data_IF_734420846821
#
_entry.id   IF_734420846821
#
_cell.length_a   1.000
_cell.length_b   1.000
_cell.length_c   1.000
_cell.angle_alpha   90.00
_cell.angle_beta   90.00
_cell.angle_gamma   90.00
#
_symmetry.space_group_name_H-M   'P 1'
#
loop_
_entity.id
_entity.type
_entity.pdbx_description
1 polymer ?
#
# COMPACT_ATOMS: atom_id res chain seq x y z
N UNK A 1 16.52 -6.50 -11.65
CA UNK A 1 15.97 -7.30 -11.32
C UNK A 1 15.11 -7.72 -12.60
N UNK A 2 14.25 -9.13 -12.25
CA UNK A 2 13.74 -9.74 -13.68
C UNK A 2 12.89 -8.82 -14.39
N UNK A 3 13.22 -8.81 -15.98
CA UNK A 3 12.11 -7.92 -16.70
C UNK A 3 10.25 -7.81 -16.51
N UNK A 4 10.02 -9.40 -16.38
CA UNK A 4 8.81 -9.79 -16.15
C UNK A 4 8.37 -8.95 -14.45
N UNK A 5 9.48 -9.59 -13.74
CA UNK A 5 8.62 -8.89 -12.12
C UNK A 5 8.77 -7.40 -12.32
N UNK A 6 9.68 -6.79 -12.89
CA UNK A 6 9.71 -4.99 -12.96
C UNK A 6 8.29 -4.72 -13.64
N UNK A 7 7.35 -5.27 -14.79
CA UNK A 7 6.54 -4.57 -15.32
C UNK A 7 5.43 -5.36 -14.49
N UNK A 8 5.39 -6.29 -14.27
CA UNK A 8 4.05 -6.97 -12.75
C UNK A 8 4.37 -5.87 -12.47
N UNK A 9 4.97 -5.36 -11.73
CA UNK A 9 4.88 -4.88 -10.19
C UNK A 9 4.57 -3.18 -10.67
N UNK A 10 4.71 -2.59 -11.85
CA UNK A 10 4.10 -1.85 -12.46
C UNK A 10 3.32 -1.74 -12.60
N UNK A 11 2.32 -2.56 -13.23
CA UNK A 11 0.76 -2.95 -13.38
C UNK A 11 0.45 -2.95 -12.08
N UNK A 12 0.68 -3.54 -11.13
CA UNK A 12 0.14 -3.55 -9.79
C UNK A 12 0.02 -2.58 -9.20
N UNK A 13 1.31 -1.72 -9.37
CA UNK A 13 1.19 -0.10 -8.55
C UNK A 13 0.32 1.11 -9.82
N UNK A 14 -0.13 0.57 -11.15
CA UNK A 14 -1.33 1.19 -11.74
C UNK A 14 -2.57 0.58 -10.90
N UNK A 15 -2.48 -0.56 -11.14
CA UNK A 15 -4.43 -0.86 -9.95
C UNK A 15 -4.30 -0.39 -8.88
N UNK A 16 -2.93 0.28 -7.84
CA UNK A 16 -2.92 0.51 -7.38
C UNK A 16 -3.56 2.14 -7.16
N UNK A 17 -3.38 3.02 -8.14
CA UNK A 17 -3.50 3.83 -8.24
C UNK A 17 -4.85 4.19 -8.65
N UNK A 18 -5.21 3.18 -9.94
CA UNK A 18 -6.42 2.81 -9.91
C UNK A 18 -8.01 2.68 -9.07
N UNK A 19 -7.90 1.78 -7.90
CA UNK A 19 -9.05 1.45 -7.12
C UNK A 19 -8.93 2.82 -6.32
N UNK A 20 -7.89 3.62 -6.16
CA UNK A 20 -7.91 5.04 -5.17
C UNK A 20 -8.85 5.99 -5.78
N UNK A 21 -8.92 6.05 -6.96
CA UNK A 21 -9.57 6.55 -8.15
C UNK A 21 -11.27 6.50 -8.60
N UNK A 22 -11.11 4.97 -8.24
CA UNK A 22 -12.74 4.61 -8.51
C UNK A 22 -13.06 4.83 -7.37
N UNK A 23 -12.57 4.56 -6.15
CA UNK A 23 -13.52 4.94 -5.03
C UNK A 23 -13.42 5.97 -3.82
N UNK A 24 -13.19 7.04 -5.07
CA UNK A 24 -13.90 8.65 -4.91
C UNK A 24 -15.25 9.13 -4.43
N UNK A 25 -15.51 8.38 -3.25
CA UNK A 25 -16.82 8.45 -2.70
C UNK A 25 -17.10 9.28 -1.48
N UNK A 26 -18.06 10.05 -1.83
CA UNK A 26 -18.63 10.88 -0.36
C UNK A 26 -18.31 10.16 1.14
N UNK A 27 -17.89 9.12 1.38
CA UNK A 27 -17.94 8.54 2.67
C UNK A 27 -16.55 9.50 3.19
N UNK A 28 -16.26 8.93 4.64
CA UNK A 28 -15.16 9.02 5.08
C UNK A 28 -13.91 7.71 4.84
N UNK A 29 -13.13 8.65 5.33
CA UNK A 29 -11.46 7.60 4.54
C UNK A 29 -11.65 6.29 5.28
N UNK A 30 -11.72 6.24 6.18
CA UNK A 30 -11.91 4.99 6.90
C UNK A 30 -12.82 4.13 6.35
N UNK A 31 -13.76 4.56 6.30
CA UNK A 31 -15.08 3.96 5.88
C UNK A 31 -14.85 3.43 4.09
N UNK A 32 -14.28 4.49 3.60
CA UNK A 32 -13.58 4.22 2.43
C UNK A 32 -13.06 2.84 2.14
N UNK A 33 -11.68 3.01 3.03
CA UNK A 33 -10.52 1.68 2.98
C UNK A 33 -11.42 0.59 3.68
N UNK A 34 -11.90 0.57 5.00
CA UNK A 34 -13.03 -0.40 5.23
C UNK A 34 -13.88 -0.88 3.80
N UNK A 35 -14.55 -0.76 3.10
CA UNK A 35 -15.04 -1.09 2.30
C UNK A 35 -14.65 -1.59 1.03
N UNK A 36 -13.50 -1.11 0.43
CA UNK A 36 -12.60 -1.47 -0.37
C UNK A 36 -11.43 -2.77 0.37
N UNK A 37 -11.00 -3.28 1.58
CA UNK A 37 -10.57 -4.57 2.29
C UNK A 37 -11.65 -4.86 2.44
N UNK A 38 -12.85 -4.82 3.01
CA UNK A 38 -14.24 -6.06 2.71
C UNK A 38 -14.47 -6.69 1.81
N UNK A 39 -14.69 -5.55 0.68
CA UNK A 39 -14.77 -6.14 -1.25
C UNK A 39 -13.57 -7.06 -1.54
N UNK A 40 -12.51 -6.40 -1.18
CA UNK A 40 -11.26 -7.47 -1.58
C UNK A 40 -11.37 -8.82 -0.80
N UNK A 41 -11.78 -8.91 0.48
CA UNK A 41 -12.41 -10.31 1.25
C UNK A 41 -13.60 -10.83 0.36
N UNK A 42 -14.42 -10.18 0.28
CA UNK A 42 -15.54 -11.03 -0.40
C UNK A 42 -15.06 -11.55 -2.01
N UNK A 43 -13.84 -10.63 -2.84
CA UNK A 43 -13.72 -11.38 -3.80
C UNK A 43 -12.67 -12.72 -3.60
N UNK A 44 -11.87 -12.35 -2.79
CA UNK A 44 -10.98 -13.17 -2.03
C UNK A 44 -11.64 -14.39 -1.63
N UNK A 45 -12.97 -14.63 -1.11
CA UNK A 45 -13.64 -15.58 -0.12
C UNK A 45 -14.07 -16.85 -1.67
N UNK A 46 -15.00 -15.67 -2.60
CA UNK A 46 -14.84 -16.20 -3.81
C UNK A 46 -14.02 -17.44 -4.76
N UNK A 47 -12.58 -16.85 -4.47
CA UNK A 47 -11.88 -17.22 -4.90
C UNK A 47 -11.14 -18.51 -4.03
N UNK A 48 -11.41 -18.99 -2.43
CA UNK A 48 -11.09 -20.61 -2.28
C UNK A 48 -11.28 -21.45 -2.69
N UNK A 49 -12.42 -21.86 -3.18
CA UNK A 49 -11.69 -23.19 -4.00
C UNK A 49 -10.54 -23.32 -4.79
N UNK A 50 -10.25 -22.26 -5.05
CA UNK A 50 -9.22 -22.57 -6.58
C UNK A 50 -7.89 -22.26 -5.81
N UNK A 51 -7.67 -22.27 -4.35
CA UNK A 51 -6.49 -21.83 -3.73
C UNK A 51 -6.39 -23.07 -2.92
N UNK A 52 -4.98 -23.70 -2.66
CA UNK A 52 -4.52 -24.21 -1.63
C UNK A 52 -4.81 -23.50 -0.58
N UNK A 53 -4.96 -24.53 0.83
CA UNK A 53 -5.28 -24.06 2.18
C UNK A 53 -3.71 -23.97 2.71
N UNK A 54 -3.47 -22.98 3.34
CA UNK A 54 -1.81 -22.59 4.13
C UNK A 54 -2.11 -24.15 4.85
N UNK A 55 -0.87 -24.24 5.41
CA UNK A 55 -0.23 -25.23 6.19
C UNK A 55 0.57 -24.43 6.72
N UNK A 56 1.15 -24.87 8.44
CA UNK A 56 1.85 -25.04 9.60
C UNK A 56 2.03 -23.31 9.34
N UNK A 57 3.11 -22.93 9.25
CA UNK A 57 3.88 -21.88 9.66
C UNK A 57 3.20 -20.79 8.94
N UNK A 58 2.68 -20.35 7.96
CA UNK A 58 1.80 -19.85 6.94
C UNK A 58 1.16 -19.43 8.02
N UNK A 59 0.67 -19.90 8.47
CA UNK A 59 -0.86 -19.20 8.86
C UNK A 59 -0.56 -17.86 10.29
N UNK A 60 1.38 -18.34 11.02
CA UNK A 60 1.76 -17.54 11.60
C UNK A 60 1.69 -16.02 11.11
N UNK A 61 2.62 -16.13 9.94
CA UNK A 61 2.84 -14.90 9.09
C UNK A 61 1.74 -14.47 8.10
N UNK A 62 0.26 -15.05 8.46
CA UNK A 62 -0.71 -14.32 8.02
C UNK A 62 -1.64 -13.71 9.13
N UNK A 63 -1.85 -14.43 10.06
CA UNK A 63 -2.15 -13.48 11.30
C UNK A 63 -1.27 -12.60 11.93
N UNK A 64 -0.19 -12.25 12.17
CA UNK A 64 0.55 -11.36 12.16
C UNK A 64 0.42 -10.54 11.02
N UNK A 65 0.43 -10.70 9.72
CA UNK A 65 -0.27 -9.51 8.52
C UNK A 65 -1.27 -8.87 8.85
N UNK A 66 -2.25 -9.63 9.35
CA UNK A 66 -3.60 -8.96 9.16
C UNK A 66 -3.89 -8.10 10.52
N UNK A 67 -3.27 -8.29 11.57
CA UNK A 67 -3.16 -7.66 12.48
C UNK A 67 -2.07 -6.38 12.35
N UNK A 68 -0.76 -6.44 12.11
CA UNK A 68 -0.25 -5.44 11.56
C UNK A 68 -0.96 -4.54 10.53
N UNK A 69 -1.55 -5.12 9.29
CA UNK A 69 -3.02 -4.25 8.59
C UNK A 69 -3.48 -3.68 9.30
N UNK A 70 -4.37 -4.33 10.40
CA UNK A 70 -5.33 -3.04 11.14
C UNK A 70 -4.69 -2.60 11.56
N UNK A 71 -3.29 -2.52 12.23
CA UNK A 71 -2.51 -1.48 13.15
C UNK A 71 -2.41 -0.19 12.54
N UNK A 72 -2.25 -0.20 10.64
CA UNK A 72 -1.81 0.74 10.19
C UNK A 72 -3.16 1.14 9.45
N UNK A 73 -4.59 0.58 9.12
CA UNK A 73 -5.43 1.36 9.18
C UNK A 73 -5.33 2.26 10.01
N UNK A 74 -5.89 1.82 11.41
CA UNK A 74 -5.94 2.75 12.86
C UNK A 74 -4.95 3.56 12.76
N UNK A 75 -3.75 3.73 12.25
CA UNK A 75 -2.53 4.52 12.80
C UNK A 75 -2.89 5.60 11.38
N UNK A 76 -3.11 5.21 10.11
CA UNK A 76 -3.41 6.21 9.41
C UNK A 76 -4.37 6.66 9.45
N UNK A 77 -5.74 6.73 10.21
CA UNK A 77 -6.59 7.59 10.24
C UNK A 77 -6.66 8.28 11.45
N UNK A 78 -5.61 8.15 12.46
CA UNK A 78 -5.25 9.12 13.49
C UNK A 78 -4.48 9.90 13.25
N UNK A 79 -3.65 9.69 11.76
CA UNK A 79 -2.34 11.04 11.33
C UNK A 79 -3.55 11.46 10.70
N UNK A 80 -4.44 11.41 10.04
CA UNK A 80 -4.83 12.26 8.98
C UNK A 80 -6.08 13.42 9.83
N UNK A 81 -6.68 12.79 11.22
CA UNK A 81 -7.24 13.67 12.28
C UNK A 81 -6.31 14.50 12.77
N UNK A 82 -4.77 14.33 12.68
CA UNK A 82 -4.41 15.25 13.85
C UNK A 82 -2.97 15.83 12.51
N UNK A 83 -3.83 15.61 11.27
CA UNK A 83 -2.98 16.90 10.20
C UNK A 83 -3.26 16.62 8.78
N UNK A 84 -2.72 17.67 8.20
CA UNK A 84 -3.22 17.34 6.60
C UNK A 84 -2.68 16.21 5.50
N UNK A 85 -4.23 15.66 5.04
CA UNK A 85 -3.84 14.56 4.20
C UNK A 85 -2.52 15.15 2.95
N UNK A 86 -2.26 16.31 2.80
CA UNK A 86 -1.35 16.35 1.86
C UNK A 86 0.49 16.18 2.58
N UNK A 87 0.36 16.48 3.43
CA UNK A 87 2.07 16.30 4.40
C UNK A 87 1.93 14.87 4.69
N UNK A 88 0.71 14.45 5.89
CA UNK A 88 0.75 13.01 6.21
C UNK A 88 0.76 11.59 5.50
N UNK A 89 0.41 11.89 4.53
CA UNK A 89 0.17 10.62 3.56
C UNK A 89 1.51 10.63 3.03
N UNK A 90 2.43 11.53 2.48
CA UNK A 90 3.51 11.23 1.91
C UNK A 90 4.82 10.58 3.24
N UNK A 91 4.47 11.39 4.44
CA UNK A 91 5.70 10.92 4.95
C UNK A 91 4.83 9.22 5.80
N UNK A 92 3.54 9.07 5.93
CA UNK A 92 3.15 7.13 6.07
C UNK A 92 3.86 6.36 5.44
N UNK A 93 3.64 6.68 3.91
CA UNK A 93 4.00 6.01 3.02
C UNK A 93 5.51 6.30 2.65
N UNK A 94 6.36 7.08 2.27
CA UNK A 94 7.62 7.56 2.05
C UNK A 94 8.74 6.92 2.59
N UNK A 95 8.47 6.68 3.87
CA UNK A 95 9.53 6.59 5.15
C UNK A 95 9.61 4.79 4.72
N UNK A 96 8.08 3.94 4.81
CA UNK A 96 8.15 2.41 5.12
C UNK A 96 9.19 1.84 3.82
N UNK A 97 9.34 2.32 2.89
CA UNK A 97 10.26 1.33 2.19
C UNK A 97 11.79 1.64 2.49
N UNK A 98 12.00 3.29 3.01
CA UNK A 98 13.43 3.07 3.92
C UNK A 98 13.44 1.76 4.79
N UNK A 99 12.86 1.65 5.38
CA UNK A 99 12.38 0.68 6.66
C UNK A 99 12.86 0.05 6.15
N UNK A 100 11.51 -0.80 5.36
CA UNK A 100 11.70 -2.58 4.31
C UNK A 100 13.23 -2.53 3.90
N UNK A 101 14.32 -1.65 3.82
CA UNK A 101 15.52 -1.39 2.66
C UNK A 101 16.70 -1.65 4.29
N UNK A 102 16.50 -0.76 5.28
CA UNK A 102 17.20 -1.13 6.41
C UNK A 102 16.98 -2.05 6.71
N UNK A 103 16.04 -2.95 7.16
CA UNK A 103 16.04 -4.03 7.99
C UNK A 103 16.11 -5.85 7.05
N UNK A 104 15.88 -5.19 5.61
CA UNK A 104 16.22 -6.02 4.41
C UNK A 104 18.03 -6.23 4.21
N UNK A 105 18.62 -4.82 4.79
CA UNK A 105 19.91 -5.03 4.75
C UNK A 105 20.57 -5.70 5.73
N UNK A 106 20.14 -5.37 7.05
CA UNK A 106 20.71 -5.86 8.10
C UNK A 106 19.80 -7.08 8.54
N UNK A 107 18.78 -7.49 8.57
CA UNK A 107 18.35 -8.56 9.29
C UNK A 107 18.12 -9.95 8.19
N UNK A 108 17.69 -9.40 6.78
CA UNK A 108 17.44 -10.44 6.10
C UNK A 108 18.72 -10.64 5.24
N UNK A 109 19.89 -9.82 5.09
CA UNK A 109 20.59 -10.09 4.34
C UNK A 109 20.69 -10.77 2.60
N UNK A 110 19.48 -9.40 1.98
CA UNK A 110 19.24 -9.54 1.17
C UNK A 110 20.46 -8.76 0.08
N UNK A 111 20.69 -9.30 -1.30
CA UNK A 111 21.63 -8.91 -1.82
C UNK A 111 21.18 -7.53 -2.27
N UNK A 112 21.24 -6.90 -1.61
CA UNK A 112 20.93 -5.20 -2.19
C UNK A 112 22.51 -4.09 -3.01
N UNK A 113 22.52 -4.51 -3.93
CA UNK A 113 23.15 -3.35 -4.62
C UNK A 113 23.27 -1.69 -4.59
N UNK A 114 24.76 -1.28 -5.09
CA UNK A 114 24.36 0.15 -4.70
C UNK A 114 23.36 0.71 -5.59
N UNK A 115 23.23 0.46 -6.67
CA UNK A 115 22.08 0.50 -7.59
C UNK A 115 20.63 0.23 -7.11
N UNK A 116 20.82 -0.34 -6.15
CA UNK A 116 19.41 -0.69 -5.67
C UNK A 116 19.05 0.42 -4.69
N UNK A 117 20.12 0.27 -3.54
CA UNK A 117 20.03 1.40 -2.32
C UNK A 117 19.82 2.72 -2.64
N UNK A 118 20.96 2.95 -4.09
CA UNK A 118 20.32 4.10 -4.37
C UNK A 118 19.00 4.78 -5.32
N UNK A 119 18.79 4.09 -6.28
CA UNK A 119 17.16 3.70 -6.59
C UNK A 119 16.07 4.04 -5.70
N UNK A 120 16.24 3.19 -4.30
CA UNK A 120 15.28 3.30 -3.15
C UNK A 120 15.41 4.74 -2.86
N UNK A 121 16.48 5.43 -2.74
CA UNK A 121 16.91 6.54 -1.63
C UNK A 121 16.08 7.68 -2.90
N UNK A 122 16.17 7.45 -3.92
CA UNK A 122 16.27 8.38 -5.25
C UNK A 122 14.80 8.65 -5.09
N UNK A 123 13.65 7.27 -4.96
CA UNK A 123 12.54 7.03 -5.58
C UNK A 123 11.80 7.53 -4.18
N UNK A 124 12.18 6.98 -2.91
CA UNK A 124 11.94 7.93 -1.31
C UNK A 124 11.40 8.98 -2.05
N UNK A 125 13.08 9.89 -1.90
CA UNK A 125 13.07 11.39 -1.67
C UNK A 125 12.01 12.28 -3.19
N UNK A 126 11.68 11.37 -4.05
CA UNK A 126 10.80 12.10 -5.19
C UNK A 126 9.32 11.86 -4.58
N UNK A 127 8.69 10.49 -3.81
CA UNK A 127 7.51 10.38 -2.84
C UNK A 127 7.65 12.01 -2.13
N UNK A 128 8.60 12.14 -1.61
CA UNK A 128 8.46 13.29 -0.19
C UNK A 128 8.69 14.40 -0.66
N UNK A 129 9.23 14.41 -1.71
CA UNK A 129 9.62 15.76 -2.55
C UNK A 129 7.97 16.16 -3.55
N UNK A 130 6.96 15.60 -3.77
CA UNK A 130 5.83 15.73 -4.17
C UNK A 130 4.90 16.21 -3.21
N UNK A 131 4.97 15.73 -1.64
CA UNK A 131 3.99 16.07 -0.91
C UNK A 131 4.68 17.81 -0.15
N UNK A 132 5.88 18.51 -0.36
CA UNK A 132 6.73 19.56 -0.05
C UNK A 132 5.52 20.53 -0.01
N UNK A 133 4.83 20.60 -0.78
CA UNK A 133 3.73 21.57 -1.56
C UNK A 133 2.80 21.42 -1.67
N UNK A 134 2.00 20.37 -1.43
CA UNK A 134 0.65 19.80 -1.45
C UNK A 134 -0.26 20.28 -0.54
N UNK A 135 0.55 20.94 0.95
CA UNK A 135 -0.44 21.59 1.99
C UNK A 135 -0.97 22.75 1.62
N UNK A 136 -2.25 22.73 1.58
CA UNK A 136 -2.76 24.51 1.35
C UNK A 136 -2.80 25.53 2.22
N UNK A 137 -1.89 25.12 3.40
CA UNK A 137 -1.31 25.90 4.57
C UNK A 137 -0.29 25.42 4.89
N UNK A 138 0.80 26.44 5.10
CA UNK A 138 2.05 25.99 5.57
C UNK A 138 1.75 26.39 7.52
N UNK A 139 0.99 25.26 7.75
CA UNK A 139 0.67 25.15 9.21
C UNK A 139 2.07 24.01 9.46
N UNK A 140 2.60 24.29 10.59
CA UNK A 140 3.83 23.49 10.75
C UNK A 140 3.26 22.16 11.61
N UNK A 141 4.04 21.09 10.94
CA UNK A 141 3.96 19.51 11.26
C UNK A 141 3.53 19.41 12.75
N UNK A 142 2.39 18.77 12.89
CA UNK A 142 1.90 18.62 14.31
C UNK A 142 2.98 17.64 14.83
N UNK A 143 3.50 17.36 15.92
CA UNK A 143 4.02 16.35 16.20
C UNK A 143 3.13 15.35 16.52
N UNK A 144 2.46 15.28 16.69
CA UNK A 144 1.48 13.98 16.95
C UNK A 144 1.06 13.33 15.37
N UNK A 145 1.05 14.53 14.16
CA UNK A 145 0.82 14.04 13.08
C UNK A 145 1.91 12.96 12.55
N UNK A 146 3.36 13.30 13.13
CA UNK A 146 4.32 12.78 12.59
C UNK A 146 4.44 11.94 13.35
N UNK A 147 4.41 11.68 14.60
CA UNK A 147 4.25 10.29 15.23
C UNK A 147 3.55 9.41 14.71
N UNK A 148 2.52 9.56 14.58
CA UNK A 148 1.18 9.08 13.53
C UNK A 148 1.48 8.10 11.99
N UNK A 149 2.25 8.93 12.05
CA UNK A 149 2.40 8.62 10.10
C UNK A 149 3.65 7.67 10.42
N UNK A 150 4.74 8.60 11.00
CA UNK A 150 5.97 7.52 11.13
C UNK A 150 4.97 5.70 11.79
N UNK A 151 4.36 5.88 12.82
CA UNK A 151 3.73 4.73 13.33
C UNK A 151 3.46 3.86 12.07
N UNK A 152 2.56 4.58 10.90
CA UNK A 152 2.29 4.00 10.25
C UNK A 152 3.13 3.52 9.34
N UNK A 153 4.04 3.77 8.94
CA UNK A 153 5.33 3.61 8.06
C UNK A 153 5.88 2.57 8.53
N UNK A 154 6.12 2.21 10.01
CA UNK A 154 6.51 0.95 10.91
C UNK A 154 5.43 -0.04 10.49
N UNK A 155 4.19 -0.01 10.73
CA UNK A 155 3.20 -1.26 10.32
C UNK A 155 3.43 -1.13 8.72
N UNK A 156 3.36 -0.49 7.79
CA UNK A 156 3.15 -0.84 6.26
C UNK A 156 4.48 -1.73 6.04
N UNK A 157 5.99 -1.02 7.16
CA UNK A 157 7.12 -2.11 6.82
C UNK A 157 7.21 -3.42 7.38
N UNK A 158 6.23 -3.03 8.63
CA UNK A 158 6.31 -4.15 9.15
C UNK A 158 5.55 -5.74 8.33
N UNK A 159 4.10 -5.45 8.21
CA UNK A 159 3.58 -6.14 7.21
C UNK A 159 4.30 -6.60 5.79
N UNK A 160 5.39 -5.45 5.40
CA UNK A 160 5.48 -5.91 3.96
C UNK A 160 6.57 -6.72 4.19
N UNK A 161 7.42 -6.60 5.90
CA UNK A 161 8.38 -7.95 5.93
C UNK A 161 7.84 -9.30 6.04
N UNK A 162 6.63 -9.22 6.95
CA UNK A 162 6.09 -10.40 7.07
C UNK A 162 5.52 -10.91 5.98
N UNK A 163 5.16 -10.14 4.98
CA UNK A 163 3.94 -10.87 3.96
C UNK A 163 5.00 -11.15 2.81
N UNK A 164 6.40 -10.71 2.82
CA UNK A 164 7.56 -11.14 1.77
C UNK A 164 8.16 -12.20 2.39
N UNK A 165 8.51 -12.61 3.62
CA UNK A 165 8.48 -13.66 4.55
C UNK A 165 7.90 -15.05 3.85
N UNK A 166 6.29 -14.71 4.84
CA UNK A 166 5.18 -15.50 4.80
C UNK A 166 5.00 -16.38 2.99
N UNK A 167 4.90 -15.34 2.15
CA UNK A 167 4.60 -15.23 0.98
C UNK A 167 5.91 -16.96 0.16
N UNK A 168 7.15 -16.17 0.92
CA UNK A 168 8.13 -17.20 0.12
C UNK A 168 8.13 -18.29 1.03
N UNK A 169 7.21 -18.40 2.08
CA UNK A 169 7.43 -19.97 2.97
C UNK A 169 5.83 -20.66 2.68
N UNK A 170 4.91 -19.66 1.85
CA UNK A 170 3.43 -20.46 1.61
C UNK A 170 3.71 -21.37 0.38
N UNK A 171 2.90 -22.26 0.25
CA UNK A 171 2.85 -23.15 -1.48
C UNK A 171 2.47 -22.08 -2.47
N UNK A 172 1.95 -20.80 -2.35
CA UNK A 172 1.87 -19.73 -3.44
C UNK A 172 1.92 -18.95 -2.59
N UNK A 173 1.95 -17.77 -3.81
CA UNK A 173 1.77 -16.17 -3.14
C UNK A 173 0.45 -16.26 -3.17
N UNK A 174 -0.18 -16.83 -4.37
CA UNK A 174 -2.14 -16.46 -4.52
C UNK A 174 -2.64 -17.16 -3.29
N UNK A 175 -2.15 -18.27 -2.67
CA UNK A 175 -2.57 -18.70 -1.71
C UNK A 175 -2.74 -17.68 -0.41
N UNK A 176 -1.11 -17.69 -0.02
CA UNK A 176 -1.29 -16.41 1.18
C UNK A 176 -2.19 -15.31 1.14
N UNK A 177 -2.03 -14.69 -0.16
CA UNK A 177 -2.81 -12.82 -0.66
C UNK A 177 -4.26 -13.67 -0.33
N UNK A 178 -4.65 -14.70 -0.45
CA UNK A 178 -6.37 -14.80 -0.57
C UNK A 178 -6.59 -15.22 0.76
N UNK A 179 -5.87 -15.78 1.81
CA UNK A 179 -6.44 -16.29 3.02
C UNK A 179 -5.67 -14.37 3.61
N UNK A 180 -5.02 -14.00 3.34
CA UNK A 180 -4.79 -12.83 4.24
C UNK A 180 -5.82 -12.01 3.98
N UNK A 181 -6.25 -11.42 2.48
CA UNK A 181 -7.40 -10.85 2.23
C UNK A 181 -8.62 -11.44 3.24
N UNK A 182 -9.15 -12.74 3.39
CA UNK A 182 -10.44 -12.84 3.84
C UNK A 182 -9.97 -12.77 5.48
N UNK A 183 -9.05 -13.08 5.95
CA UNK A 183 -8.87 -12.35 7.50
C UNK A 183 -8.88 -10.83 7.73
N UNK A 184 -8.07 -10.24 6.74
CA UNK A 184 -8.14 -8.59 6.64
C UNK A 184 -9.31 -8.27 6.59
N UNK A 185 -10.35 -8.78 5.78
CA UNK A 185 -11.77 -8.14 5.76
C UNK A 185 -12.39 -8.14 6.97
N UNK A 186 -12.46 -9.54 7.64
CA UNK A 186 -12.82 -10.02 8.82
C UNK A 186 -12.38 -9.03 10.05
N UNK A 187 -11.20 -8.63 10.23
CA UNK A 187 -10.65 -7.99 11.31
C UNK A 187 -11.22 -6.46 11.07
N UNK A 188 -11.10 -5.76 9.89
CA UNK A 188 -11.44 -4.74 9.47
C UNK A 188 -12.57 -4.56 9.85
N UNK A 189 -13.63 -5.24 9.65
CA UNK A 189 -15.07 -5.39 9.62
C UNK A 189 -15.91 -5.55 11.39
N UNK A 190 -14.85 -6.03 11.75
CA UNK A 190 -15.04 -6.10 13.51
C UNK A 190 -14.31 -4.61 13.69
N UNK A 191 -13.59 -4.85 13.54
CA UNK A 191 -13.24 -3.12 13.82
C UNK A 191 -14.09 -1.95 13.70
N UNK A 192 -14.44 -1.76 12.13
CA UNK A 192 -15.59 -0.89 11.79
C UNK A 192 -16.90 -0.92 12.88
N UNK A 193 -16.99 -2.20 12.75
CA UNK A 193 -18.64 -2.09 13.77
C UNK A 193 -17.98 -1.91 15.52
N UNK A 194 -16.87 -2.12 15.92
CA UNK A 194 -16.71 -1.64 17.18
C UNK A 194 -16.56 0.00 17.08
N UNK A 195 -15.65 0.47 16.35
CA UNK A 195 -15.81 2.14 15.94
C UNK A 195 -16.91 2.89 15.66
N UNK A 196 -17.42 2.42 14.33
CA UNK A 196 -18.95 3.51 13.73
C UNK A 196 -20.03 2.78 13.92
N UNK A 197 -20.07 1.22 14.72
CA UNK A 197 -21.65 0.71 15.00
C UNK A 197 -22.03 0.23 13.55
N UNK A 198 -23.45 -0.38 13.47
CA UNK A 198 -23.57 -0.12 12.39
C UNK A 198 -24.50 0.38 11.69
N UNK A 199 -24.40 2.15 11.89
CA UNK A 199 -24.26 3.32 11.30
C UNK A 199 -23.31 3.33 9.94
N UNK A 200 -22.25 2.90 10.22
CA UNK A 200 -21.05 2.83 9.65
C UNK A 200 -20.90 2.14 8.01
N UNK A 201 -21.93 0.81 8.90
CA UNK A 201 -21.90 -0.54 7.75
C UNK A 201 -23.07 0.09 6.32
N UNK A 202 -23.92 0.58 7.13
CA UNK A 202 -25.20 0.98 6.39
C UNK A 202 -25.07 2.15 5.59
N UNK A 203 -23.51 3.10 5.40
CA UNK A 203 -23.15 4.16 4.73
C UNK A 203 -22.81 3.36 3.68
N UNK A 204 -21.99 1.93 3.32
CA UNK A 204 -21.12 1.46 3.04
C UNK A 204 -22.22 0.96 1.57
N UNK A 205 -23.47 0.82 2.27
CA UNK A 205 -24.21 -0.36 1.31
C UNK A 205 -24.90 0.55 -0.19
N UNK A 206 -24.86 1.58 -0.04
CA UNK A 206 -25.27 2.84 -1.44
C UNK A 206 -23.87 2.41 -2.50
N UNK A 207 -22.84 2.23 -2.16
CA UNK A 207 -21.74 2.00 -2.97
C UNK A 207 -20.81 1.18 -3.05
N UNK A 208 -21.34 -0.32 -2.61
CA UNK A 208 -20.93 -1.50 -3.33
C UNK A 208 -20.10 -1.46 -3.87
N UNK A 209 -21.18 -1.65 -5.13
CA UNK A 209 -20.45 -1.44 -6.64
C UNK A 209 -19.13 -0.89 -6.67
N UNK A 210 -18.68 0.21 -6.37
CA UNK A 210 -17.13 0.91 -6.33
C UNK A 210 -16.24 -0.09 -5.66
N UNK A 211 -16.81 -0.14 -4.08
CA UNK A 211 -16.16 -0.74 -3.78
C UNK A 211 -15.87 -2.28 -4.03
N UNK A 212 -16.36 -2.98 -4.99
CA UNK A 212 -15.86 -4.29 -5.59
C UNK A 212 -15.03 -4.45 -6.75
N UNK A 213 -15.31 -3.02 -7.72
CA UNK A 213 -14.16 -3.04 -8.43
C UNK A 213 -12.86 -2.64 -8.16
N UNK A 214 -12.69 -1.53 -6.48
CA UNK A 214 -11.84 -1.38 -6.00
C UNK A 214 -11.14 -2.27 -5.15
N UNK A 215 -11.94 -3.21 -4.56
CA UNK A 215 -11.73 -4.02 -3.88
C UNK A 215 -10.88 -5.27 -4.67
N UNK A 216 -11.41 -5.92 -5.99
CA UNK A 216 -10.60 -6.22 -6.67
C UNK A 216 -9.55 -6.08 -7.35
N UNK A 217 -9.59 -4.46 -7.40
CA UNK A 217 -8.14 -4.05 -8.38
C UNK A 217 -7.33 -4.11 -7.01
N UNK A 218 -7.71 -3.60 -5.35
CA UNK A 218 -6.61 -4.28 -4.98
C UNK A 218 -6.17 -5.54 -4.38
N UNK A 219 -6.85 -6.06 -4.53
CA UNK A 219 -6.75 -7.85 -4.24
C UNK A 219 -5.21 -8.28 -5.51
N UNK A 220 -5.87 -7.96 -6.85
CA UNK A 220 -5.17 -8.05 -8.00
C UNK A 220 -3.69 -7.17 -7.23
N UNK A 221 -3.23 -5.93 -7.45
CA UNK A 221 -2.35 -5.44 -7.01
C UNK A 221 -1.61 -6.07 -6.10
N UNK A 222 -2.19 -6.17 -5.39
CA UNK A 222 -1.13 -7.05 -3.43
C UNK A 222 -0.95 -8.30 -4.09
N UNK A 223 -1.69 -8.84 -4.57
CA UNK A 223 -0.94 -10.55 -5.38
C UNK A 223 -0.04 -10.55 -5.73
N UNK A 224 0.17 -9.69 -7.28
CA UNK A 224 1.24 -8.88 -8.21
C UNK A 224 2.53 -8.79 -6.85
N UNK A 225 2.03 -7.63 -6.03
CA UNK A 225 3.00 -7.55 -5.51
C UNK A 225 3.67 -8.71 -4.42
N UNK A 226 3.12 -9.55 -3.75
CA UNK A 226 3.17 -10.36 -2.93
C UNK A 226 4.04 -11.72 -3.92
N UNK A 227 3.41 -12.07 -5.05
CA UNK A 227 4.53 -12.82 -6.12
C UNK A 227 5.39 -11.99 -6.51
N UNK A 228 5.89 -10.85 -6.75
CA UNK A 228 6.86 -10.46 -6.60
C UNK A 228 8.27 -10.58 -5.88
N UNK A 229 7.92 -9.98 -4.24
CA UNK A 229 8.23 -10.42 -2.88
C UNK A 229 9.10 -12.05 -3.08
N UNK A 230 8.55 -12.83 -3.49
CA UNK A 230 9.24 -14.14 -3.87
C UNK A 230 10.18 -13.89 -4.84
N UNK A 231 10.36 -13.68 -5.98
CA UNK A 231 10.64 -13.51 -7.21
C UNK A 231 12.40 -12.27 -6.88
N UNK A 232 11.59 -11.23 -6.03
CA UNK A 232 13.14 -10.17 -6.10
C UNK A 232 13.20 -9.89 -4.73
N UNK A 233 13.95 -8.97 -4.14
CA UNK A 233 14.30 -8.76 -2.67
C UNK A 233 13.05 -7.54 -2.48
N UNK A 234 12.48 -8.08 -1.21
CA UNK A 234 11.49 -7.23 -0.18
C UNK A 234 11.51 -5.93 -0.79
N UNK A 235 12.73 -5.55 -0.26
CA UNK A 235 13.00 -3.81 -0.68
C UNK A 235 12.60 -3.11 -1.61
N UNK A 236 13.25 -3.67 -2.46
CA UNK A 236 13.05 -3.36 -4.30
C UNK A 236 11.64 -3.06 -5.15
N UNK A 237 10.97 -4.12 -4.54
CA UNK A 237 9.41 -4.56 -4.81
C UNK A 237 8.47 -3.14 -4.07
N UNK A 238 9.23 -3.55 -2.52
CA UNK A 238 8.43 -2.44 -1.32
C UNK A 238 8.46 -0.41 -2.45
N UNK A 239 9.89 -0.48 -2.56
CA UNK A 239 9.96 0.44 -3.20
C UNK A 239 9.27 1.30 -4.32
N UNK A 240 9.12 0.04 -5.60
CA UNK A 240 8.54 0.04 -6.70
C UNK A 240 7.09 0.60 -6.64
N UNK A 241 6.50 -0.32 -5.32
CA UNK A 241 4.94 -0.15 -5.25
C UNK A 241 4.91 1.90 -4.94
N UNK A 242 5.89 2.56 -4.44
CA UNK A 242 5.87 3.68 -4.85
C UNK A 242 5.63 4.38 -5.49
N UNK A 243 6.07 4.01 -6.96
CA UNK A 243 5.83 4.40 -8.27
C UNK A 243 4.20 4.36 -8.40
N UNK A 244 2.84 3.86 -7.69
CA UNK A 244 1.99 4.53 -7.77
C UNK A 244 1.33 5.97 -8.22
N UNK A 245 2.01 6.62 -7.61
CA UNK A 245 2.29 7.94 -7.11
C UNK A 245 1.84 8.53 -8.68
N UNK A 246 2.89 7.94 -9.41
CA UNK A 246 3.33 8.41 -10.67
C UNK A 246 1.73 8.15 -11.50
N UNK A 247 1.39 6.82 -11.62
CA UNK A 247 -0.54 6.68 -11.96
C UNK A 247 -1.07 7.61 -11.93
N UNK A 248 -0.96 7.98 -9.85
CA UNK A 248 -2.21 8.51 -9.45
C UNK A 248 -1.79 10.23 -10.64
N UNK A 249 -1.02 10.44 -9.74
CA UNK A 249 -1.17 11.93 -10.96
C UNK A 249 -1.43 12.00 -12.74
N UNK A 250 -1.16 10.81 -13.01
CA UNK A 250 -1.73 10.52 -14.71
C UNK A 250 -3.33 10.48 -14.65
N UNK A 251 -3.87 10.14 -13.78
CA UNK A 251 -5.22 9.64 -13.38
C UNK A 251 -5.57 10.62 -12.92
N UNK A 252 -5.15 11.94 -12.31
CA UNK A 252 -5.62 13.02 -11.71
C UNK A 252 -5.48 13.96 -12.85
N UNK A 253 -4.36 14.13 -13.89
CA UNK A 253 -4.83 14.69 -14.91
C UNK A 253 -5.54 15.08 -16.04
N UNK A 254 -5.44 13.72 -16.40
CA UNK A 254 -6.42 13.04 -17.45
C UNK A 254 -7.64 13.04 -17.14
N UNK A 255 -8.03 12.50 -16.13
CA UNK A 255 -9.29 12.04 -15.86
C UNK A 255 -10.03 13.00 -14.45
N UNK A 256 -9.60 13.67 -13.56
CA UNK A 256 -10.41 14.54 -13.16
C UNK A 256 -9.69 15.92 -13.49
N UNK A 257 -9.20 16.09 -14.89
CA UNK A 257 -8.85 17.05 -15.29
C UNK A 257 -8.14 18.62 -14.45
N UNK A 258 -7.20 17.72 -13.20
CA UNK A 258 -6.11 18.49 -12.68
C UNK A 258 -5.31 19.45 -12.99
N UNK A 259 -5.04 20.69 -12.62
CA UNK A 259 -3.50 21.03 -13.13
C UNK A 259 -2.52 20.95 -12.69
N UNK A 260 -1.80 20.26 -13.93
CA UNK A 260 0.07 19.56 -13.60
C UNK A 260 0.47 20.88 -13.34
N UNK A 261 1.20 20.64 -11.83
CA UNK A 261 2.11 21.82 -11.65
C UNK A 261 3.42 21.52 -11.97
N UNK A 262 4.32 22.74 -12.19
CA UNK A 262 5.99 22.35 -12.70
C UNK A 262 6.57 21.10 -11.28
N UNK A 263 6.03 21.52 -10.00
CA UNK A 263 6.43 20.84 -9.40
C UNK A 263 6.30 19.49 -9.35
N UNK A 264 5.36 19.34 -9.26
CA UNK A 264 4.69 17.34 -9.46
C UNK A 264 5.43 16.60 -10.84
N UNK A 265 5.65 17.78 -11.39
CA UNK A 265 6.02 17.30 -12.97
C UNK A 265 8.23 16.66 -12.16
N UNK A 266 8.51 18.00 -11.54
CA UNK A 266 9.84 17.47 -11.44
C UNK A 266 9.88 16.10 -10.34
N UNK A 267 8.83 16.33 -9.51
CA UNK A 267 9.02 15.04 -8.45
C UNK A 267 9.10 13.67 -9.24
N UNK A 268 8.27 13.66 -10.33
CA UNK A 268 7.58 12.76 -11.24
C UNK A 268 8.90 12.23 -12.03
N UNK A 269 9.79 13.42 -12.63
CA UNK A 269 11.10 12.93 -12.67
C UNK A 269 11.99 12.49 -11.80
N UNK A 270 12.33 12.61 -10.63
CA UNK A 270 12.58 12.44 -9.61
C UNK A 270 12.34 10.76 -9.18
N UNK A 271 11.23 10.29 -9.02
CA UNK A 271 10.65 9.08 -8.89
C UNK A 271 10.83 8.33 -10.35
N UNK A 272 10.89 8.63 -11.29
CA UNK A 272 11.23 7.78 -12.56
C UNK A 272 12.68 7.60 -12.73
N UNK A 273 13.44 8.59 -12.19
CA UNK A 273 14.90 7.93 -12.64
C UNK A 273 15.00 6.71 -11.31
N UNK A 274 14.82 7.18 -10.08
CA UNK A 274 14.78 6.23 -8.86
C UNK A 274 14.31 4.41 -9.19
N UNK A 275 13.03 4.45 -10.08
CA UNK A 275 12.45 3.50 -10.54
C UNK A 275 13.25 3.35 -11.83
N UNK A 276 14.16 3.49 -12.89
CA UNK A 276 14.93 2.92 -13.78
C UNK A 276 16.16 2.15 -13.02
N UNK A 277 16.81 3.28 -11.70
CA UNK A 277 17.65 3.05 -10.70
C UNK A 277 17.88 1.89 -10.08
N UNK A 278 15.97 0.88 -9.78
CA UNK A 278 15.64 -0.40 -9.81
C UNK A 278 16.24 -1.32 -10.31
N UNK A 279 16.11 -0.89 -11.70
CA UNK A 279 16.15 -2.09 -12.98
C UNK A 279 17.44 -2.29 -13.15
N UNK A 280 18.20 -1.17 -13.21
CA UNK A 280 19.53 -2.10 -13.70
C UNK A 280 20.11 -2.96 -12.78
#
# INVERSE_FOLDING_TARGET
>A
MDTTVFFAVLAAAAMHAGWNAVVKIGLDQFLTVTLVAVAAGAVALACLPFTEVPTGAVWYWILASAVLHTGYKIFLVQAYKAGDLGQVYPLARGAAPLIVAAVSLVALEEGLDGANLAGIGVLVAGVLLMSLRGGHQARGLNRTAVLYALGTSCFIAGYTLVDGLGARQAASAMSYTIYLFVIDAVLIAIVCLAMRGWKGVRRMEGVWKSGLAGGALSLGAYWIAIWAMTQAPIATVAALRETSVLFAIVIATVVLKEKLTPWRLAAAFVISGGTLLLRL
#
